data_IF_064072117312
#
_entry.id   IF_064072117312
#
_cell.length_a   1.000
_cell.length_b   1.000
_cell.length_c   1.000
_cell.angle_alpha   90.00
_cell.angle_beta   90.00
_cell.angle_gamma   90.00
#
_symmetry.space_group_name_H-M   'P 1'
#
loop_
_entity.id
_entity.type
_entity.pdbx_description
1 polymer ?
#
# COMPACT_ATOMS: atom_id res chain seq x y z
N UNK A 1 -8.25 6.26 -32.75
CA UNK A 1 -7.02 6.55 -32.71
C UNK A 1 -6.32 4.83 -32.92
N UNK A 2 -5.06 4.66 -33.54
CA UNK A 2 -4.58 3.41 -33.10
C UNK A 2 -3.88 4.24 -31.60
N UNK A 3 -3.02 2.99 -31.54
CA UNK A 3 -2.44 2.49 -29.60
C UNK A 3 -1.11 3.36 -29.98
N UNK A 4 -0.60 3.58 -31.68
CA UNK A 4 0.88 4.38 -31.79
C UNK A 4 -0.06 5.61 -32.05
N UNK A 5 -0.67 6.33 -32.77
CA UNK A 5 -0.94 7.55 -32.64
C UNK A 5 -1.26 8.27 -31.03
N UNK A 6 -1.86 7.35 -30.02
CA UNK A 6 -1.60 7.74 -29.36
C UNK A 6 -0.56 7.70 -28.31
N UNK A 7 0.33 7.13 -28.26
CA UNK A 7 1.75 6.73 -27.74
C UNK A 7 2.58 8.26 -27.75
N UNK A 8 2.41 8.34 -29.73
CA UNK A 8 3.38 9.19 -30.50
C UNK A 8 2.85 10.70 -29.32
N UNK A 9 1.38 10.65 -29.57
CA UNK A 9 0.90 12.36 -28.42
C UNK A 9 1.44 12.15 -27.37
N UNK A 10 1.49 11.03 -26.43
CA UNK A 10 2.19 11.10 -25.19
C UNK A 10 3.16 11.47 -25.28
N UNK A 11 4.07 11.34 -26.00
CA UNK A 11 5.40 10.99 -25.65
C UNK A 11 5.73 12.66 -26.23
N UNK A 12 4.95 13.26 -27.18
CA UNK A 12 5.25 14.86 -27.39
C UNK A 12 4.89 15.65 -26.27
N UNK A 13 3.91 15.48 -25.33
CA UNK A 13 3.33 16.14 -24.31
C UNK A 13 4.38 15.95 -23.01
N UNK A 14 5.08 14.66 -22.80
CA UNK A 14 6.27 14.31 -21.82
C UNK A 14 7.12 15.25 -22.51
N UNK A 15 7.52 15.64 -23.61
CA UNK A 15 8.38 16.19 -23.99
C UNK A 15 8.42 17.85 -23.72
N UNK A 16 7.08 18.36 -23.55
CA UNK A 16 7.15 19.51 -23.23
C UNK A 16 7.15 19.37 -22.01
N UNK A 17 7.30 19.09 -20.85
CA UNK A 17 7.08 18.87 -19.16
C UNK A 17 8.77 18.32 -19.15
N UNK A 18 9.63 17.92 -19.28
CA UNK A 18 10.53 16.85 -18.92
C UNK A 18 11.30 17.73 -18.49
N UNK A 19 11.65 19.24 -18.47
CA UNK A 19 12.62 19.73 -17.84
C UNK A 19 11.91 20.29 -16.76
N UNK A 20 10.67 19.99 -15.72
CA UNK A 20 9.94 20.84 -15.32
C UNK A 20 9.95 19.88 -14.37
N UNK A 21 10.74 19.74 -13.12
CA UNK A 21 10.35 18.74 -12.02
C UNK A 21 9.24 18.40 -11.12
N UNK A 22 8.67 19.44 -11.29
CA UNK A 22 7.16 19.47 -10.43
C UNK A 22 6.11 18.87 -10.66
N UNK A 23 6.32 19.01 -12.57
CA UNK A 23 5.23 18.43 -13.39
C UNK A 23 5.60 17.17 -13.70
N UNK A 24 6.84 16.93 -13.78
CA UNK A 24 7.32 15.08 -13.66
C UNK A 24 6.89 14.77 -12.63
N UNK A 25 7.33 15.09 -11.19
CA UNK A 25 6.84 14.11 -10.08
C UNK A 25 5.20 14.34 -9.78
N UNK A 26 4.81 15.40 -10.51
CA UNK A 26 2.88 15.64 -10.60
C UNK A 26 2.68 13.99 -10.98
N UNK A 27 3.29 14.05 -12.44
CA UNK A 27 3.38 13.03 -13.68
C UNK A 27 3.29 11.38 -12.94
N UNK A 28 4.16 11.07 -12.40
CA UNK A 28 4.67 10.21 -11.66
C UNK A 28 3.75 9.51 -10.22
N UNK A 29 3.37 10.72 -9.83
CA UNK A 29 2.28 10.33 -8.95
C UNK A 29 0.99 9.54 -9.90
N UNK A 30 0.30 9.67 -10.66
CA UNK A 30 -0.58 9.98 -11.74
C UNK A 30 -0.34 8.49 -12.03
N UNK A 31 0.51 8.28 -13.11
CA UNK A 31 1.29 6.96 -13.45
C UNK A 31 0.93 6.13 -12.03
N UNK A 32 1.82 5.98 -11.39
CA UNK A 32 2.07 5.17 -10.35
C UNK A 32 0.15 4.77 -9.12
N UNK A 33 -0.43 5.70 -9.52
CA UNK A 33 -2.09 5.62 -9.25
C UNK A 33 -2.78 4.71 -10.46
N UNK A 34 -2.70 4.99 -11.54
CA UNK A 34 -3.04 4.24 -12.92
C UNK A 34 -2.65 2.83 -12.98
N UNK A 35 -1.43 2.55 -12.37
CA UNK A 35 -0.90 1.47 -11.83
C UNK A 35 -1.19 0.11 -10.95
N UNK A 36 -1.26 0.91 -10.20
CA UNK A 36 -2.13 0.63 -8.79
C UNK A 36 -3.71 0.19 -9.13
N UNK A 37 -4.30 1.05 -9.87
CA UNK A 37 -5.65 0.88 -10.27
C UNK A 37 -5.68 -1.06 -11.27
N UNK A 38 -5.10 -1.00 -12.33
CA UNK A 38 -5.11 -1.65 -12.74
C UNK A 38 -4.67 -3.28 -12.50
N UNK A 39 -3.57 -3.00 -11.27
CA UNK A 39 -3.17 -4.20 -10.55
C UNK A 39 -4.70 -4.70 -10.23
N UNK A 40 -5.16 -3.90 -9.19
CA UNK A 40 -6.75 -4.29 -8.06
C UNK A 40 -7.45 -5.21 -8.99
N UNK A 41 -7.86 -4.04 -10.07
CA UNK A 41 -8.94 -4.77 -11.26
C UNK A 41 -8.45 -5.86 -11.82
N UNK A 42 -7.11 -6.74 -11.99
CA UNK A 42 -6.76 -7.39 -12.59
C UNK A 42 -6.65 -8.58 -11.22
N UNK A 43 -6.62 -8.09 -9.72
CA UNK A 43 -6.31 -9.18 -8.82
C UNK A 43 -8.32 -9.18 -8.31
N UNK A 44 -9.40 -8.18 -8.85
CA UNK A 44 -10.66 -8.63 -8.73
C UNK A 44 -11.21 -9.52 -9.90
N UNK A 45 -10.93 -9.91 -11.05
CA UNK A 45 -10.99 -10.43 -11.66
C UNK A 45 -10.40 -12.07 -11.93
N UNK A 46 -9.72 -12.33 -11.17
CA UNK A 46 -9.32 -13.49 -10.67
C UNK A 46 -10.49 -14.06 -9.52
N UNK A 47 -11.79 -15.47 -10.46
CA UNK A 47 -11.88 -16.37 -9.64
C UNK A 47 -11.35 -16.57 -8.55
N UNK A 48 -11.32 -16.62 -7.44
CA UNK A 48 -11.14 -17.13 -5.89
C UNK A 48 -11.44 -18.80 -5.87
N UNK A 49 -10.59 -19.52 -6.29
CA UNK A 49 -10.79 -21.14 -6.16
C UNK A 49 -10.86 -21.37 -4.53
N UNK A 50 -11.93 -21.95 -4.19
CA UNK A 50 -11.88 -21.95 -2.74
C UNK A 50 -10.96 -23.03 -2.18
N UNK A 51 -10.34 -22.96 -1.18
CA UNK A 51 -9.49 -23.53 -0.59
C UNK A 51 -10.11 -22.62 1.44
N UNK A 52 -10.27 -23.48 1.97
CA UNK A 52 -10.79 -23.34 3.73
C UNK A 52 -10.01 -22.22 4.20
N UNK A 53 -10.25 -20.96 4.22
CA UNK A 53 -9.04 -19.36 4.77
C UNK A 53 -10.32 -18.86 5.01
N UNK A 54 -9.97 -18.30 6.61
CA UNK A 54 -11.09 -17.21 6.93
C UNK A 54 -11.38 -15.97 5.91
N UNK A 55 -12.33 -15.73 5.69
CA UNK A 55 -12.80 -15.21 4.49
C UNK A 55 -12.25 -13.54 4.68
N UNK A 56 -11.11 -13.46 4.13
CA UNK A 56 -10.30 -11.88 4.34
C UNK A 56 -11.35 -10.62 4.18
N UNK A 57 -11.79 -10.14 5.33
CA UNK A 57 -12.60 -9.00 5.19
C UNK A 57 -11.45 -7.62 5.15
N UNK A 58 -12.10 -6.97 4.25
CA UNK A 58 -11.00 -5.49 4.07
C UNK A 58 -11.51 -4.94 5.44
N UNK A 59 -10.17 -4.66 6.01
CA UNK A 59 -10.49 -3.53 7.47
C UNK A 59 -11.19 -1.93 7.23
N UNK A 60 -11.84 -1.76 7.99
CA UNK A 60 -12.46 -0.45 7.61
C UNK A 60 -11.37 0.52 8.21
N UNK A 61 -11.47 1.70 7.86
CA UNK A 61 -10.76 3.17 7.91
C UNK A 61 -11.00 3.51 9.44
N UNK A 62 -11.80 3.32 10.48
CA UNK A 62 -12.45 2.93 12.05
C UNK A 62 -11.54 2.17 12.18
N UNK A 63 -11.67 0.76 11.68
CA UNK A 63 -11.34 -0.50 12.40
C UNK A 63 -9.66 -0.33 12.74
N UNK A 64 -8.55 0.44 11.52
CA UNK A 64 -7.37 0.72 10.87
C UNK A 64 -7.16 1.89 12.65
N UNK A 65 -7.90 2.78 12.74
CA UNK A 65 -7.65 3.89 13.37
C UNK A 65 -7.71 3.57 14.78
N UNK A 66 -8.77 2.53 15.27
CA UNK A 66 -8.47 2.16 16.89
C UNK A 66 -7.75 1.22 17.04
N UNK A 67 -7.16 0.53 15.99
CA UNK A 67 -5.80 -0.74 16.24
C UNK A 67 -4.63 0.61 16.19
N UNK A 68 -4.35 1.36 15.68
CA UNK A 68 -3.23 2.55 15.75
C UNK A 68 -3.32 3.21 17.23
N UNK A 69 -4.87 3.39 17.39
CA UNK A 69 -4.54 3.94 18.73
C UNK A 69 -4.08 3.14 20.02
N UNK A 70 -5.02 1.38 20.16
CA UNK A 70 -4.41 0.78 21.04
C UNK A 70 -2.71 0.69 21.10
N UNK A 71 -2.31 0.57 20.24
CA UNK A 71 -1.12 0.38 19.81
C UNK A 71 -0.40 1.53 20.34
N UNK A 72 -0.93 2.73 20.22
CA UNK A 72 -0.39 3.81 20.80
C UNK A 72 -0.15 3.72 22.46
N UNK A 73 -1.21 3.20 22.96
CA UNK A 73 -1.50 3.14 24.60
C UNK A 73 -0.94 1.77 25.41
N UNK A 74 -0.51 0.80 24.25
CA UNK A 74 0.62 -0.16 24.74
C UNK A 74 1.74 0.26 24.84
N UNK A 75 2.45 1.36 23.56
CA UNK A 75 3.89 1.69 23.76
C UNK A 75 3.92 2.65 24.94
N UNK A 76 2.54 3.85 25.42
CA UNK A 76 2.64 4.25 26.66
C UNK A 76 2.86 3.82 27.71
N UNK A 77 1.80 2.46 28.15
CA UNK A 77 2.68 1.83 29.27
C UNK A 77 3.88 0.88 29.17
N UNK A 78 4.63 0.49 28.45
CA UNK A 78 5.86 -0.08 28.19
C UNK A 78 6.65 1.25 28.78
N UNK A 79 6.62 2.34 28.19
CA UNK A 79 7.72 3.65 28.16
C UNK A 79 7.38 3.56 30.01
N UNK A 80 6.09 3.67 30.20
CA UNK A 80 5.66 4.13 31.74
C UNK A 80 6.16 2.74 33.02
N UNK A 81 6.73 2.07 31.80
CA UNK A 81 7.27 0.61 32.85
C UNK A 81 6.44 -0.28 33.29
N UNK A 82 5.06 0.25 33.10
CA UNK A 82 4.34 -0.76 33.49
C UNK A 82 3.29 -1.81 33.01
N UNK A 83 4.02 -2.10 31.58
CA UNK A 83 3.86 -3.39 30.56
C UNK A 83 5.07 -4.01 30.08
N UNK A 84 5.52 -5.07 29.97
CA UNK A 84 6.56 -5.25 29.53
C UNK A 84 6.70 -5.82 27.77
N UNK A 85 7.74 -4.96 27.62
CA UNK A 85 7.19 -5.26 25.92
C UNK A 85 8.35 -6.46 25.40
N UNK A 86 7.94 -6.78 24.18
CA UNK A 86 8.74 -7.93 23.79
C UNK A 86 9.90 -7.96 23.10
N UNK A 87 11.26 -8.04 23.77
CA UNK A 87 12.54 -7.51 22.77
C UNK A 87 12.39 -8.16 21.78
N UNK A 88 13.42 -7.75 20.35
CA UNK A 88 13.76 -8.50 19.22
C UNK A 88 14.04 -9.65 19.31
N UNK A 89 14.68 -10.16 20.29
CA UNK A 89 15.36 -11.56 20.48
C UNK A 89 14.34 -12.56 20.64
N UNK A 90 13.60 -12.13 21.60
CA UNK A 90 12.27 -13.18 21.86
C UNK A 90 11.50 -12.89 20.72
N UNK A 91 10.95 -12.08 19.70
CA UNK A 91 10.16 -12.25 18.92
C UNK A 91 11.00 -12.52 17.74
N UNK A 92 12.26 -12.70 17.52
CA UNK A 92 13.06 -13.74 16.56
C UNK A 92 12.66 -15.36 16.75
N UNK A 93 13.07 -15.64 17.88
CA UNK A 93 12.68 -16.61 18.77
C UNK A 93 11.73 -17.50 18.51
N UNK A 94 10.30 -16.67 18.72
CA UNK A 94 9.41 -17.22 18.44
C UNK A 94 8.79 -17.86 16.92
N UNK A 95 8.91 -16.76 16.19
CA UNK A 95 9.08 -17.03 14.49
C UNK A 95 9.87 -17.90 14.21
N UNK A 96 11.47 -18.62 14.63
CA UNK A 96 11.86 -19.44 14.35
C UNK A 96 11.98 -21.03 14.93
N UNK A 97 10.19 -20.50 15.77
CA UNK A 97 10.05 -22.26 16.64
C UNK A 97 9.20 -22.92 16.01
#
# INVERSE_FOLDING_TARGET
MSTTSLNAELFRELSYIADNENSMRKLLKYVKKLVSQQQEEERQATPVVAEDTEEYRPLTKAELIADLNEMCEEVKLIRAGKLKGQTWEDFKHELHR
#
